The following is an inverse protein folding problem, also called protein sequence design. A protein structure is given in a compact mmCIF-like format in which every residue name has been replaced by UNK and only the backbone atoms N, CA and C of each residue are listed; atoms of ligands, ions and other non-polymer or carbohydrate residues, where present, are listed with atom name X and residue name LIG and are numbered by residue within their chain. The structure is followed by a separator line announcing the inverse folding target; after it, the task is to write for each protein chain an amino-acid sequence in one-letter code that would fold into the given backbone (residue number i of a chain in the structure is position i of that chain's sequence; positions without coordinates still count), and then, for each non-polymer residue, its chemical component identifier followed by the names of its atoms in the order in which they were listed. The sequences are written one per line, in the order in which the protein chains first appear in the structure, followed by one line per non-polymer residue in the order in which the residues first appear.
data_IF_620902305283
#
_entry.id   IF_620902305283
#
_cell.length_a   1.000
_cell.length_b   1.000
_cell.length_c   1.000
_cell.angle_alpha   90.00
_cell.angle_beta   90.00
_cell.angle_gamma   90.00
#
_symmetry.space_group_name_H-M   'P 1'
#
loop_
_entity.id
_entity.type
_entity.pdbx_description
1 polymer ?
#
# COMPACT_ATOMS: atom_id res chain seq x y z
N UNK A 1 13.78 6.30 -11.08
CA UNK A 1 13.63 5.09 -11.54
C UNK A 1 11.98 4.52 -11.00
N UNK A 2 11.89 3.83 -9.71
CA UNK A 2 10.33 3.37 -9.07
C UNK A 2 9.45 3.87 -9.15
N UNK A 3 9.73 5.59 -9.49
CA UNK A 3 8.16 6.36 -9.34
C UNK A 3 8.29 6.30 -11.35
N UNK A 4 9.49 6.39 -12.05
CA UNK A 4 8.72 6.56 -13.41
C UNK A 4 8.13 5.21 -13.62
N UNK A 5 8.82 3.75 -13.18
CA UNK A 5 8.01 2.60 -13.49
C UNK A 5 6.31 2.33 -13.27
N UNK A 6 6.11 3.09 -12.45
CA UNK A 6 4.23 3.34 -11.51
C UNK A 6 3.86 4.21 -12.61
N UNK A 7 4.53 5.00 -13.46
CA UNK A 7 3.82 6.04 -14.60
C UNK A 7 3.60 5.21 -15.57
N UNK A 8 4.45 4.31 -15.92
CA UNK A 8 4.78 3.68 -16.90
C UNK A 8 3.32 2.46 -16.64
N UNK A 9 3.16 2.25 -15.71
CA UNK A 9 2.22 1.24 -15.93
C UNK A 9 0.97 2.09 -15.83
N UNK A 10 0.79 2.85 -15.47
CA UNK A 10 -0.79 4.30 -15.44
C UNK A 10 -1.21 4.11 -16.62
N UNK A 11 0.31 4.59 -17.39
CA UNK A 11 0.32 4.77 -19.28
C UNK A 11 -0.28 3.29 -20.09
N UNK A 12 0.07 2.18 -19.54
CA UNK A 12 -0.02 0.99 -20.17
C UNK A 12 -1.59 0.36 -19.70
N UNK A 13 -1.92 0.90 -18.75
CA UNK A 13 -3.46 1.08 -17.91
C UNK A 13 -4.55 1.55 -18.71
N UNK A 14 -3.92 2.93 -18.94
CA UNK A 14 -4.81 3.97 -20.02
C UNK A 14 -5.00 3.45 -21.09
N UNK A 15 -3.91 2.60 -21.80
CA UNK A 15 -4.42 2.15 -23.08
C UNK A 15 -4.91 1.06 -23.17
N UNK A 16 -5.42 0.63 -21.97
CA UNK A 16 -5.92 -1.07 -21.75
C UNK A 16 -7.41 -0.74 -21.06
N UNK A 17 -8.04 0.31 -20.77
CA UNK A 17 -9.33 0.82 -19.96
C UNK A 17 -8.92 0.47 -18.71
N UNK A 18 -7.73 0.35 -17.92
CA UNK A 18 -7.39 0.32 -16.28
C UNK A 18 -8.28 1.75 -15.61
N UNK A 19 -8.35 1.77 -14.46
CA UNK A 19 -8.87 2.27 -13.46
C UNK A 19 -8.29 3.06 -12.25
N UNK A 20 -7.21 1.92 -11.80
CA UNK A 20 -6.48 1.50 -10.44
C UNK A 20 -4.95 1.51 -11.22
N UNK A 21 -4.16 1.62 -10.11
CA UNK A 21 -2.96 1.24 -9.57
C UNK A 21 -2.78 0.43 -8.46
N UNK A 22 -2.23 -0.44 -8.32
CA UNK A 22 -2.44 -0.75 -6.81
C UNK A 22 -0.23 -1.42 -6.63
N UNK A 23 0.03 -0.74 -5.59
CA UNK A 23 1.35 -0.58 -5.39
C UNK A 23 1.38 -1.59 -4.20
N UNK A 24 2.22 -2.76 -4.58
CA UNK A 24 2.78 -3.43 -3.36
C UNK A 24 4.37 -3.54 -3.30
N UNK A 25 4.93 -2.83 -2.61
CA UNK A 25 6.29 -3.72 -2.45
C UNK A 25 7.27 -3.78 -1.22
N UNK A 26 8.41 -4.78 -1.61
CA UNK A 26 8.80 -5.45 -0.27
C UNK A 26 9.88 -4.28 0.54
N UNK A 27 9.83 -3.59 0.24
CA UNK A 27 10.91 -2.18 1.00
C UNK A 27 10.56 -2.24 2.68
N UNK A 28 11.98 -2.72 2.98
CA UNK A 28 11.47 -2.50 4.77
C UNK A 28 13.17 -3.18 5.31
N UNK A 29 13.77 -3.98 6.24
CA UNK A 29 14.88 -3.96 6.69
C UNK A 29 14.97 -5.90 7.04
N UNK A 30 16.01 -6.16 7.38
CA UNK A 30 16.12 -7.42 8.03
C UNK A 30 16.99 -7.11 9.15
N UNK A 31 17.51 -6.37 9.82
CA UNK A 31 18.13 -6.37 11.25
C UNK A 31 17.99 -4.76 11.77
N UNK A 32 17.96 -4.77 12.87
CA UNK A 32 17.55 -3.66 13.95
C UNK A 32 18.84 -2.15 13.42
N UNK A 33 18.64 -1.35 13.34
CA UNK A 33 19.71 -0.10 12.87
C UNK A 33 19.86 -0.07 11.90
N UNK A 34 19.23 -1.01 10.33
CA UNK A 34 19.70 -0.91 9.14
C UNK A 34 18.80 0.00 8.27
N UNK A 35 17.94 0.25 8.67
CA UNK A 35 17.01 1.38 8.30
C UNK A 35 16.87 2.32 9.05
N UNK A 36 16.34 3.76 9.20
CA UNK A 36 15.55 4.65 10.05
C UNK A 36 14.44 4.91 9.60
N UNK A 37 13.31 4.12 10.51
CA UNK A 37 11.83 4.13 9.92
C UNK A 37 11.26 4.99 9.86
N UNK A 38 11.56 5.96 10.46
CA UNK A 38 10.86 7.65 9.44
C UNK A 38 11.10 8.02 8.76
N UNK A 39 12.63 8.08 8.33
CA UNK A 39 13.22 8.37 7.18
C UNK A 39 12.87 7.22 6.00
N UNK A 40 12.39 6.48 5.88
CA UNK A 40 12.04 5.64 5.07
C UNK A 40 10.79 5.54 4.71
N UNK A 41 10.09 6.02 5.76
CA UNK A 41 8.44 6.10 5.43
C UNK A 41 8.01 7.53 4.59
N UNK A 42 9.20 8.75 5.05
CA UNK A 42 9.00 9.86 4.49
C UNK A 42 9.49 9.86 3.16
N UNK A 43 10.26 9.36 2.52
CA UNK A 43 11.12 8.84 1.43
C UNK A 43 10.03 8.07 0.51
N UNK A 44 9.06 7.17 1.23
CA UNK A 44 8.15 6.40 0.43
C UNK A 44 6.83 7.57 0.33
N UNK A 45 6.71 8.35 1.12
CA UNK A 45 5.69 8.96 0.89
C UNK A 45 5.83 10.35 -0.07
N UNK A 46 6.80 10.74 -0.18
CA UNK A 46 7.64 11.68 -1.02
C UNK A 46 7.48 10.77 -2.75
N UNK A 47 7.72 9.65 -2.62
CA UNK A 47 8.24 9.13 -4.31
C UNK A 47 6.33 8.86 -4.35
N UNK A 48 5.27 8.40 -3.32
CA UNK A 48 4.14 8.35 -4.02
C UNK A 48 3.27 9.71 -3.87
N UNK A 49 3.81 10.23 -3.63
CA UNK A 49 3.18 11.83 -3.90
C UNK A 49 3.38 12.28 -5.41
N UNK A 50 4.59 11.64 -6.52
CA UNK A 50 4.93 11.73 -7.33
C UNK A 50 4.11 11.25 -7.96
N UNK A 51 4.01 9.50 -7.63
CA UNK A 51 2.75 8.63 -8.47
C UNK A 51 1.73 9.24 -8.42
N UNK A 52 1.54 10.00 -7.01
CA UNK A 52 -0.58 10.41 -7.23
C UNK A 52 -0.32 11.47 -8.22
N UNK A 53 0.45 12.53 -8.38
CA UNK A 53 0.79 13.58 -9.27
C UNK A 53 0.03 13.18 -10.90
N UNK A 54 0.87 11.76 -11.08
CA UNK A 54 0.54 11.48 -12.38
C UNK A 54 -0.83 10.54 -12.46
N UNK A 55 -1.43 10.39 -11.64
CA UNK A 55 -2.88 9.89 -11.56
C UNK A 55 -3.81 10.24 -12.50
N UNK A 56 -4.58 9.47 -13.71
CA UNK A 56 -5.72 10.67 -14.48
C UNK A 56 -6.41 10.75 -13.83
N UNK A 57 -7.59 11.49 -14.10
CA UNK A 57 -9.13 11.72 -13.44
C UNK A 57 -10.06 10.58 -13.32
N UNK A 58 -10.69 10.03 -12.19
CA UNK A 58 -11.05 9.00 -12.07
C UNK A 58 -10.60 7.35 -11.92
N UNK A 59 -9.52 7.86 -11.60
CA UNK A 59 -8.12 6.26 -11.36
C UNK A 59 -8.07 6.51 -9.92
N UNK A 60 -8.11 5.35 -9.62
CA UNK A 60 -7.59 5.06 -7.94
C UNK A 60 -5.88 4.82 -7.75
N UNK A 61 -5.56 5.11 -6.55
CA UNK A 61 -4.28 4.14 -6.60
C UNK A 61 -4.62 3.62 -5.13
N UNK A 62 -3.86 2.18 -5.29
CA UNK A 62 -4.20 1.26 -3.98
C UNK A 62 -2.69 0.99 -3.28
N UNK A 63 -2.68 1.54 -1.90
CA UNK A 63 -1.36 0.89 -1.13
C UNK A 63 -1.85 0.14 -0.25
N UNK A 64 -0.90 -1.25 -0.98
CA UNK A 64 -1.21 -2.48 -0.75
C UNK A 64 -0.06 -2.71 0.86
N UNK A 65 0.02 -3.31 1.93
CA UNK A 65 0.15 -3.59 3.05
C UNK A 65 0.59 -4.32 3.48
N UNK A 66 1.48 -5.53 4.22
CA UNK A 66 1.62 -6.49 4.44
C UNK A 66 3.07 -6.52 5.71
N UNK A 67 2.81 -7.96 6.62
CA UNK A 67 3.33 -7.15 7.82
C UNK A 67 4.84 -7.49 7.68
N UNK A 68 5.49 -8.79 6.94
CA UNK A 68 6.42 -8.90 6.38
C UNK A 68 6.57 -9.71 4.94
N UNK A 69 7.74 -10.12 5.01
CA UNK A 69 8.08 -10.90 3.58
C UNK A 69 8.18 -10.19 2.12
N UNK A 70 9.49 -9.50 1.71
CA UNK A 70 10.42 -10.26 1.94
C UNK A 70 11.76 -9.55 3.12
N UNK A 71 10.75 -8.90 3.88
CA UNK A 71 11.39 -7.59 4.90
C UNK A 71 11.31 -8.22 5.89
N UNK A 72 12.18 -9.09 6.79
CA UNK A 72 12.02 -9.73 7.99
C UNK A 72 12.23 -9.23 9.51
N UNK A 73 12.52 -7.95 9.66
CA UNK A 73 12.24 -7.59 10.43
C UNK A 73 11.73 -6.02 10.97
N UNK A 74 11.71 -5.19 9.67
CA UNK A 74 10.63 -4.07 9.88
C UNK A 74 10.00 -4.41 8.30
N UNK A 75 9.16 -3.48 7.86
CA UNK A 75 8.24 -3.48 6.48
C UNK A 75 8.11 -1.95 6.62
N UNK A 76 7.87 -1.18 5.24
CA UNK A 76 7.66 0.46 5.39
C UNK A 76 5.94 0.24 5.88
N UNK A 77 5.15 -0.54 4.62
CA UNK A 77 3.76 0.16 4.60
C UNK A 77 3.66 -1.88 5.34
N UNK A 78 3.99 -1.88 6.28
CA UNK A 78 3.45 -3.07 7.47
C UNK A 78 2.03 -3.51 7.86
N UNK A 79 1.33 -2.64 8.34
CA UNK A 79 0.03 -2.55 8.29
C UNK A 79 -1.08 -1.77 8.02
N UNK A 80 -2.40 -1.83 8.65
CA UNK A 80 -3.61 -1.17 7.97
C UNK A 80 -3.59 0.33 8.46
N UNK A 81 -2.86 0.57 9.86
CA UNK A 81 -2.58 1.89 10.20
C UNK A 81 -1.68 2.58 9.70
N UNK A 82 -0.48 2.17 8.80
CA UNK A 82 0.66 3.01 7.54
C UNK A 82 -0.27 3.01 6.51
N UNK A 83 -0.85 1.96 6.33
CA UNK A 83 -1.57 1.94 5.00
C UNK A 83 -2.33 3.31 4.97
N UNK A 84 -3.47 3.12 6.24
CA UNK A 84 -4.30 4.36 6.20
C UNK A 84 -3.64 6.08 6.18
N UNK A 85 -2.13 6.21 6.84
CA UNK A 85 -1.67 7.21 7.18
C UNK A 85 -1.19 7.77 5.87
N UNK A 86 -0.99 6.56 4.48
CA UNK A 86 -0.78 7.09 3.60
C UNK A 86 -1.62 7.07 2.57
N UNK A 87 -2.82 6.41 2.40
CA UNK A 87 -3.81 6.87 1.89
C UNK A 87 -4.60 8.24 2.82
N UNK A 88 -4.08 8.94 3.57
CA UNK A 88 -5.15 9.98 4.19
C UNK A 88 -4.11 11.29 3.50
N UNK A 89 -2.90 10.84 3.39
CA UNK A 89 -1.46 11.82 3.06
C UNK A 89 -1.36 11.91 1.78
N UNK A 90 -2.19 10.93 0.35
CA UNK A 90 -1.59 11.15 -0.58
C UNK A 90 -3.00 11.75 -0.97
N UNK A 91 -4.39 12.10 -0.89
CA UNK A 91 -5.66 12.57 -0.61
C UNK A 91 -6.50 11.46 -1.25
N UNK A 92 -7.58 12.07 -1.99
CA UNK A 92 -8.61 11.66 -2.35
C UNK A 92 -9.07 10.39 -3.36
N UNK A 93 -8.03 10.09 -3.73
CA UNK A 93 -7.72 9.21 -4.91
C UNK A 93 -7.06 7.95 -4.43
N UNK A 94 -6.76 7.68 -3.41
CA UNK A 94 -5.82 7.27 -2.61
C UNK A 94 -6.00 6.23 -1.47
N UNK A 95 -6.29 4.91 -1.28
CA UNK A 95 -7.19 4.34 -0.77
C UNK A 95 -6.29 2.49 -0.35
N UNK A 96 -6.91 2.09 0.91
CA UNK A 96 -5.85 1.09 0.87
C UNK A 96 -6.63 -0.14 0.41
N UNK A 97 -5.49 -1.12 0.24
CA UNK A 97 -6.19 -2.62 -0.03
C UNK A 97 -5.61 -3.44 0.71
N UNK A 98 -6.62 -3.75 1.38
CA UNK A 98 -6.73 -5.36 1.86
C UNK A 98 -6.17 -7.07 1.27
N UNK A 99 -5.40 -7.42 1.74
CA UNK A 99 -4.76 -8.51 1.27
C UNK A 99 -5.04 -9.52 2.60
N UNK A 100 -6.12 -10.67 2.60
CA UNK A 100 -5.86 -11.29 3.26
C UNK A 100 -5.23 -12.30 4.40
N UNK A 101 -4.44 -12.37 3.67
CA UNK A 101 -3.10 -13.39 3.89
C UNK A 101 -1.66 -12.03 4.57
N UNK A 102 -1.78 -11.18 4.93
CA UNK A 102 -1.02 -10.07 4.75
C UNK A 102 -1.21 -9.45 6.28
N UNK A 103 -1.57 -10.11 7.39
CA UNK A 103 -1.86 -9.55 8.64
C UNK A 103 -0.78 -10.34 9.82
N UNK A 104 -0.97 -9.92 11.19
CA UNK A 104 -0.31 -10.89 12.00
C UNK A 104 -1.09 -12.14 12.63
N UNK A 105 -0.47 -12.82 13.02
CA UNK A 105 -1.64 -14.21 13.42
C UNK A 105 -2.77 -13.57 14.51
N UNK A 106 -3.86 -13.69 14.41
CA UNK A 106 -4.89 -13.71 15.15
C UNK A 106 -5.66 -12.58 14.66
N UNK A 107 -5.06 -11.91 13.82
CA UNK A 107 -5.82 -10.04 13.74
C UNK A 107 -7.27 -10.60 13.35
N UNK A 108 -8.35 -9.83 13.76
CA UNK A 108 -9.76 -9.76 13.64
C UNK A 108 -9.73 -8.79 12.07
N UNK A 109 -9.28 -9.35 11.09
CA UNK A 109 -9.26 -8.87 9.61
C UNK A 109 -10.79 -8.18 8.82
N UNK A 110 -11.85 -9.15 9.34
CA UNK A 110 -13.14 -8.11 9.34
C UNK A 110 -13.71 -6.65 9.90
N UNK A 111 -12.62 -6.32 11.58
CA UNK A 111 -12.71 -5.19 12.05
C UNK A 111 -11.92 -4.26 11.54
N UNK A 112 -10.28 -4.73 10.24
CA UNK A 112 -10.34 -3.68 10.16
C UNK A 112 -10.67 -2.79 8.52
N UNK A 113 -11.14 -3.69 7.83
CA UNK A 113 -12.27 -4.00 6.90
C UNK A 113 -13.38 -3.29 7.26
N UNK A 114 -13.71 -2.90 8.52
CA UNK A 114 -15.02 -2.29 8.96
C UNK A 114 -14.49 -0.55 9.19
N UNK A 115 -12.76 -0.67 9.82
CA UNK A 115 -12.77 0.54 9.76
C UNK A 115 -12.00 1.18 8.49
N UNK A 116 -11.47 0.69 8.09
CA UNK A 116 -11.71 1.63 6.24
C UNK A 116 -12.67 1.71 5.59
N UNK A 117 -13.87 1.04 5.94
CA UNK A 117 -15.12 1.29 5.40
C UNK A 117 -15.51 2.94 5.90
N UNK A 118 -15.90 3.00 7.65
CA UNK A 118 -15.92 3.72 7.88
C UNK A 118 -15.49 4.95 8.46
N UNK A 119 -13.81 5.06 7.74
CA UNK A 119 -13.25 6.29 7.43
C UNK A 119 -13.23 6.34 5.86
N UNK A 120 -13.90 5.44 5.11
CA UNK A 120 -13.55 5.97 3.25
C UNK A 120 -12.13 5.67 2.61
N UNK A 121 -11.64 5.25 3.31
CA UNK A 121 -10.08 4.11 2.65
C UNK A 121 -10.06 2.82 2.92
N UNK A 122 -11.16 2.22 2.24
CA UNK A 122 -11.10 0.90 1.60
C UNK A 122 -11.44 1.31 0.37
N UNK A 123 -10.43 0.76 -0.13
CA UNK A 123 -9.89 1.02 -2.04
C UNK A 123 -10.45 -1.18 -2.72
N UNK A 124 -9.68 -1.97 -1.82
CA UNK A 124 -10.25 -3.26 -2.35
C UNK A 124 -9.62 -4.18 -1.49
N UNK A 125 -9.78 -5.68 -2.08
CA UNK A 125 -9.37 -6.81 -1.39
C UNK A 125 -7.95 -7.57 -2.24
N UNK A 126 -7.47 -8.14 -2.10
CA UNK A 126 -6.84 -9.38 -2.40
C UNK A 126 -7.62 -10.45 -1.53
N UNK A 127 -8.19 -11.41 -2.28
CA UNK A 127 -8.88 -12.71 -1.52
C UNK A 127 -7.69 -13.87 -1.91
N UNK A 128 -7.54 -14.52 -0.71
CA UNK A 128 -6.72 -15.69 -0.78
C UNK A 128 -7.17 -16.09 0.65
N UNK A 129 -6.83 -17.47 0.91
CA UNK A 129 -7.00 -17.85 2.39
C UNK A 129 -5.33 -18.35 2.85
N UNK A 130 -4.78 -18.56 4.04
CA UNK A 130 -4.07 -18.60 4.67
C UNK A 130 -4.11 -19.25 6.01
N UNK A 131 -3.12 -19.87 6.45
CA UNK A 131 -3.38 -21.13 7.97
C UNK A 131 -1.80 -20.49 8.53
N UNK A 132 -0.67 -20.17 8.05
CA UNK A 132 0.63 -19.38 8.66
C UNK A 132 1.29 -18.16 8.39
N UNK A 133 0.94 -17.76 7.00
CA UNK A 133 1.41 -16.65 6.61
C UNK A 133 1.12 -15.16 7.45
#
# INVERSE_FOLDING_TARGET
QAVEHNLECIEIGKTLGSKALTVWIGDGSNFPGQVNFAKAFERYLDAMKEVYAGLPAGWKLFSEHKMYEPAFYSTVVQDWGTNYMIARELGDKAFCLVDLGHHAPNVNIEMIVSRLIQFKKLGGFHFNDSKYG
#
